data_IF_466416034321
#
_entry.id   IF_466416034321
#
_cell.length_a   1.000
_cell.length_b   1.000
_cell.length_c   1.000
_cell.angle_alpha   90.00
_cell.angle_beta   90.00
_cell.angle_gamma   90.00
#
_symmetry.space_group_name_H-M   'P 1'
#
loop_
_entity.id
_entity.type
_entity.pdbx_description
1 polymer ?
#
# COMPACT_ATOMS: atom_id res chain seq x y z
N UNK A 1 -11.01 -29.48 -79.31
CA UNK A 1 -10.24 -30.66 -77.97
C UNK A 1 -9.81 -29.96 -77.45
N UNK A 2 -9.78 -29.18 -76.23
CA UNK A 2 -8.40 -28.24 -75.78
C UNK A 2 -9.10 -28.10 -74.04
N UNK A 3 -8.83 -29.43 -73.28
CA UNK A 3 -9.14 -29.43 -72.11
C UNK A 3 -8.10 -28.55 -70.81
N UNK A 4 -8.54 -27.66 -70.19
CA UNK A 4 -7.78 -26.84 -69.13
C UNK A 4 -6.86 -27.69 -68.16
N UNK A 5 -5.91 -26.71 -67.87
CA UNK A 5 -4.90 -26.59 -66.87
C UNK A 5 -4.46 -25.58 -65.89
N UNK A 6 -5.42 -24.15 -65.63
CA UNK A 6 -4.91 -23.36 -65.42
C UNK A 6 -5.55 -23.36 -63.90
N UNK A 7 -6.37 -24.27 -63.19
CA UNK A 7 -6.49 -25.03 -62.19
C UNK A 7 -5.79 -25.44 -61.28
N UNK A 8 -4.55 -25.79 -61.16
CA UNK A 8 -3.46 -25.94 -60.61
C UNK A 8 -2.03 -25.40 -59.81
N UNK A 9 -2.25 -23.95 -60.10
CA UNK A 9 -1.34 -22.93 -60.30
C UNK A 9 -1.35 -21.98 -59.07
N UNK A 10 -2.76 -21.95 -58.72
CA UNK A 10 -3.55 -20.93 -57.92
C UNK A 10 -3.46 -22.06 -56.23
N UNK A 11 -3.67 -23.37 -56.61
CA UNK A 11 -4.06 -23.75 -54.89
C UNK A 11 -3.05 -24.03 -53.88
N UNK A 12 -1.57 -24.09 -54.15
CA UNK A 12 -0.33 -23.76 -53.34
C UNK A 12 -0.26 -22.67 -53.21
N UNK A 13 -0.65 -21.59 -53.33
CA UNK A 13 -0.33 -19.84 -53.08
C UNK A 13 -1.43 -19.45 -52.21
N UNK A 14 -2.75 -20.00 -52.41
CA UNK A 14 -4.05 -19.73 -51.40
C UNK A 14 -3.75 -20.48 -50.54
N UNK A 15 -3.51 -21.83 -50.38
CA UNK A 15 -2.42 -22.60 -49.38
C UNK A 15 -1.79 -21.89 -48.18
N UNK A 16 -0.63 -21.26 -49.07
CA UNK A 16 0.34 -20.44 -48.23
C UNK A 16 -0.77 -19.41 -47.85
N UNK A 17 -1.29 -18.54 -48.31
CA UNK A 17 -1.60 -17.31 -47.69
C UNK A 17 -2.54 -17.22 -46.59
N UNK A 18 -3.58 -18.98 -46.72
CA UNK A 18 -4.40 -19.63 -45.65
C UNK A 18 -3.59 -19.63 -44.73
N UNK A 19 -2.64 -20.46 -44.66
CA UNK A 19 -2.12 -20.66 -43.53
C UNK A 19 -1.32 -19.57 -42.71
N UNK A 20 -0.83 -18.45 -43.41
CA UNK A 20 -0.08 -17.39 -42.84
C UNK A 20 -1.07 -16.55 -42.07
N UNK A 21 -2.15 -16.17 -42.43
CA UNK A 21 -3.32 -15.35 -42.22
C UNK A 21 -4.10 -16.12 -40.94
N UNK A 22 -3.95 -17.60 -40.67
CA UNK A 22 -4.45 -18.62 -39.61
C UNK A 22 -3.30 -18.26 -38.48
N UNK A 23 -1.78 -18.37 -38.69
CA UNK A 23 -0.93 -17.74 -37.76
C UNK A 23 -0.29 -16.56 -37.11
N UNK A 24 -1.31 -15.65 -38.12
CA UNK A 24 -1.34 -14.61 -37.39
C UNK A 24 -2.17 -14.09 -36.88
N UNK A 25 -3.50 -14.56 -37.27
CA UNK A 25 -4.95 -15.36 -36.17
C UNK A 25 -4.79 -15.35 -34.93
N UNK A 26 -4.08 -17.00 -34.75
CA UNK A 26 -3.96 -17.38 -33.52
C UNK A 26 -2.66 -16.93 -32.69
N UNK A 27 -1.80 -16.02 -33.25
CA UNK A 27 -0.54 -14.97 -32.20
C UNK A 27 -1.56 -13.78 -32.27
N UNK A 28 -2.18 -13.42 -32.74
CA UNK A 28 -3.00 -12.28 -32.27
C UNK A 28 -3.87 -12.48 -30.80
N UNK A 29 -4.69 -13.67 -30.96
CA UNK A 29 -5.69 -14.55 -30.14
C UNK A 29 -4.52 -14.82 -28.91
N UNK A 30 -3.22 -14.74 -28.73
CA UNK A 30 -2.55 -15.57 -27.69
C UNK A 30 -2.36 -14.40 -27.19
N UNK A 31 -1.86 -12.91 -27.70
CA UNK A 31 -1.28 -11.84 -27.19
C UNK A 31 -2.49 -11.36 -26.67
N UNK A 32 -3.83 -11.10 -26.79
CA UNK A 32 -5.00 -10.74 -26.81
C UNK A 32 -5.42 -11.53 -25.11
N UNK A 33 -5.10 -12.51 -25.34
CA UNK A 33 -5.45 -13.37 -24.13
C UNK A 33 -4.62 -13.04 -22.64
N UNK A 34 -3.25 -12.98 -23.27
CA UNK A 34 -1.85 -12.44 -22.48
C UNK A 34 -2.21 -10.99 -22.41
N UNK A 35 -2.65 -9.78 -22.89
CA UNK A 35 -2.90 -8.85 -22.49
C UNK A 35 -4.05 -8.87 -21.39
N UNK A 36 -4.96 -9.30 -21.56
CA UNK A 36 -6.91 -9.37 -21.03
C UNK A 36 -6.30 -10.22 -19.44
N UNK A 37 -4.93 -11.25 -19.43
CA UNK A 37 -4.90 -11.90 -17.91
C UNK A 37 -4.03 -10.82 -17.28
N UNK A 38 -3.34 -10.20 -17.70
CA UNK A 38 -2.19 -9.55 -17.54
C UNK A 38 -3.14 -8.20 -16.56
N UNK A 39 -3.72 -7.33 -17.24
CA UNK A 39 -4.25 -6.79 -17.12
C UNK A 39 -5.22 -6.50 -15.85
N UNK A 40 -6.32 -8.22 -15.94
CA UNK A 40 -7.22 -8.45 -14.50
C UNK A 40 -6.13 -8.95 -13.22
N UNK A 41 -4.72 -9.47 -13.67
CA UNK A 41 -3.68 -9.42 -12.48
C UNK A 41 -3.35 -8.48 -11.74
N UNK A 42 -2.92 -7.34 -12.65
CA UNK A 42 -2.65 -5.80 -12.38
C UNK A 42 -4.01 -5.59 -11.32
N UNK A 43 -5.26 -5.60 -12.30
CA UNK A 43 -6.30 -5.26 -11.53
C UNK A 43 -6.55 -5.58 -10.01
N UNK A 44 -5.79 -7.25 -10.06
CA UNK A 44 -6.59 -8.27 -8.51
C UNK A 44 -5.70 -7.25 -7.33
N UNK A 45 -4.08 -7.02 -8.29
CA UNK A 45 -2.87 -6.56 -7.18
C UNK A 45 -3.28 -5.20 -6.82
N UNK A 46 -4.16 -4.26 -7.63
CA UNK A 46 -4.19 -2.92 -7.74
C UNK A 46 -5.46 -3.16 -5.91
N UNK A 47 -6.78 -3.81 -6.40
CA UNK A 47 -7.27 -4.01 -5.13
C UNK A 47 -6.82 -5.22 -4.00
N UNK A 48 -6.15 -5.77 -4.33
CA UNK A 48 -5.60 -6.78 -2.94
C UNK A 48 -3.84 -5.16 -2.25
N UNK A 49 -3.79 -4.22 -2.83
CA UNK A 49 -3.39 -3.25 -2.00
C UNK A 49 -3.78 -2.10 -1.73
N UNK A 50 -5.64 -2.43 -2.80
CA UNK A 50 -5.99 -1.09 -1.44
C UNK A 50 -6.61 -1.34 -0.55
N UNK A 51 -6.85 -2.78 -0.01
CA UNK A 51 -7.32 -3.21 0.78
C UNK A 51 -6.18 -3.47 2.12
N UNK A 52 -5.44 -3.56 1.92
CA UNK A 52 -4.41 -3.80 2.71
C UNK A 52 -3.78 -2.54 3.20
N UNK A 53 -4.06 -1.34 2.24
CA UNK A 53 -3.59 -0.07 2.80
C UNK A 53 -4.49 0.45 3.59
N UNK A 54 -5.51 0.19 3.02
CA UNK A 54 -6.92 1.17 3.88
C UNK A 54 -6.74 0.23 5.19
N UNK A 55 -6.83 -0.91 5.95
CA UNK A 55 -6.23 -1.76 7.16
C UNK A 55 -5.40 -0.99 7.92
N UNK A 56 -3.74 -0.79 6.91
CA UNK A 56 -2.74 -0.17 7.58
C UNK A 56 -2.81 1.24 7.87
N UNK A 57 -3.43 1.93 7.60
CA UNK A 57 -3.99 3.65 8.37
C UNK A 57 -4.40 2.52 9.88
N UNK A 58 -5.39 2.38 9.72
CA UNK A 58 -6.24 2.33 10.96
C UNK A 58 -5.46 1.36 12.13
N UNK A 59 -4.81 0.73 11.77
CA UNK A 59 -3.74 -0.18 12.30
C UNK A 59 -2.38 0.86 12.60
N UNK A 60 -2.13 1.46 12.71
CA UNK A 60 -1.31 2.87 12.71
C UNK A 60 -1.92 3.57 14.25
N UNK A 61 -2.87 3.88 13.66
CA UNK A 61 -3.51 4.71 15.63
C UNK A 61 -3.56 3.11 16.78
N UNK A 62 -4.36 1.88 16.36
CA UNK A 62 -3.81 1.07 17.48
C UNK A 62 -2.26 0.95 18.19
N UNK A 63 -1.21 0.77 17.08
CA UNK A 63 0.35 0.42 17.64
C UNK A 63 0.84 2.14 18.33
N UNK A 64 0.41 3.24 17.65
CA UNK A 64 0.64 4.29 18.28
C UNK A 64 -0.29 4.74 19.79
N UNK A 65 -1.42 3.71 19.55
CA UNK A 65 -1.85 3.66 21.56
C UNK A 65 -1.11 2.17 21.88
N UNK A 66 -0.87 1.28 21.69
CA UNK A 66 -0.01 0.41 22.38
C UNK A 66 1.27 1.26 22.97
N UNK A 67 1.64 1.85 21.87
CA UNK A 67 2.95 2.68 22.24
C UNK A 67 2.90 3.80 23.56
N UNK A 68 1.71 4.40 23.52
CA UNK A 68 1.41 5.23 24.54
C UNK A 68 0.82 4.71 25.60
N UNK A 69 0.45 3.52 25.83
CA UNK A 69 -0.40 2.64 26.80
C UNK A 69 1.10 1.95 27.53
N UNK A 70 1.95 1.69 26.81
CA UNK A 70 3.14 0.81 27.13
C UNK A 70 3.68 1.87 28.38
N UNK A 71 4.30 3.46 27.43
CA UNK A 71 5.02 4.39 28.44
C UNK A 71 4.59 4.69 29.37
N UNK A 72 3.26 4.93 29.72
CA UNK A 72 2.26 5.40 30.37
C UNK A 72 2.16 4.26 31.93
N UNK A 73 2.15 2.90 31.33
CA UNK A 73 2.39 2.09 32.27
C UNK A 73 3.76 1.84 33.13
N UNK A 74 4.58 1.78 32.76
CA UNK A 74 6.02 2.26 33.06
C UNK A 74 6.11 3.26 33.86
N UNK A 75 5.84 4.48 33.55
CA UNK A 75 5.92 6.15 34.00
C UNK A 75 5.54 6.10 35.34
N UNK A 76 3.88 5.46 35.51
CA UNK A 76 3.40 5.88 36.57
C UNK A 76 3.56 4.15 37.49
N UNK A 77 4.58 2.96 37.24
CA UNK A 77 4.86 2.17 37.96
C UNK A 77 3.37 1.14 38.02
N UNK A 78 2.82 0.86 37.30
CA UNK A 78 1.78 0.05 37.16
C UNK A 78 2.30 -1.53 36.67
N UNK A 79 3.48 -2.20 36.90
CA UNK A 79 4.36 -2.89 36.18
C UNK A 79 4.34 -3.12 34.95
N UNK A 80 4.22 -2.15 33.80
CA UNK A 80 5.16 -2.05 32.86
C UNK A 80 6.41 -2.76 32.77
N UNK A 81 6.96 -2.98 31.34
CA UNK A 81 8.67 -3.08 31.28
C UNK A 81 8.90 -2.48 30.40
N UNK A 82 10.18 -2.31 30.57
CA UNK A 82 11.29 -1.00 29.39
C UNK A 82 11.31 -2.18 28.09
N UNK A 83 11.46 -2.97 28.36
CA UNK A 83 11.17 -4.15 26.85
C UNK A 83 10.28 -4.26 25.90
N UNK A 84 8.72 -3.98 26.48
CA UNK A 84 7.32 -3.68 26.06
C UNK A 84 7.64 -2.46 25.44
N UNK A 85 7.87 -1.18 25.93
CA UNK A 85 8.07 0.03 25.39
C UNK A 85 9.10 0.44 24.19
N UNK A 86 10.25 -0.44 23.82
CA UNK A 86 10.86 -0.83 22.94
C UNK A 86 10.59 -1.83 21.80
N UNK A 87 9.41 -2.78 22.35
CA UNK A 87 9.25 -3.44 21.38
C UNK A 87 7.53 -2.92 20.45
N UNK A 88 7.24 -2.03 21.70
CA UNK A 88 5.96 -0.98 20.93
C UNK A 88 6.38 -0.32 19.94
N UNK A 89 7.51 0.69 20.51
CA UNK A 89 7.98 1.59 19.29
C UNK A 89 8.79 1.20 18.38
N UNK A 90 9.44 -0.07 17.83
CA UNK A 90 9.90 -0.82 16.83
C UNK A 90 8.76 -0.91 16.07
N UNK A 91 7.37 -1.40 16.37
CA UNK A 91 6.57 -1.98 15.74
C UNK A 91 5.92 -0.48 15.17
N UNK A 92 5.50 0.59 15.75
CA UNK A 92 5.11 1.86 15.41
C UNK A 92 5.94 2.49 14.55
N UNK A 93 7.26 2.22 14.42
CA UNK A 93 8.23 2.63 13.31
C UNK A 93 8.35 2.44 12.47
N UNK A 94 7.93 0.74 12.35
CA UNK A 94 8.26 0.16 10.78
C UNK A 94 6.90 0.03 9.98
N UNK A 95 5.52 0.35 10.89
CA UNK A 95 4.30 0.73 10.50
C UNK A 95 4.86 2.23 9.60
N UNK A 96 5.29 3.23 10.19
CA UNK A 96 4.93 4.64 9.97
C UNK A 96 6.18 4.47 8.36
N UNK A 97 7.41 3.69 8.68
CA UNK A 97 8.06 3.32 7.15
C UNK A 97 7.25 2.85 6.28
N UNK A 98 6.41 2.01 6.39
CA UNK A 98 5.88 1.36 5.33
C UNK A 98 4.22 2.32 5.09
N UNK A 99 3.69 3.08 5.78
CA UNK A 99 2.77 4.01 5.53
C UNK A 99 3.58 5.27 4.85
N UNK A 100 4.73 5.48 5.30
CA UNK A 100 5.34 6.58 3.89
C UNK A 100 6.10 5.90 2.89
N UNK A 101 7.24 4.75 2.65
CA UNK A 101 7.66 3.99 1.83
C UNK A 101 6.85 3.51 0.33
N UNK A 102 5.54 3.09 0.75
CA UNK A 102 4.28 2.19 -0.11
C UNK A 102 3.80 3.29 -1.07
N UNK A 103 3.57 3.10 -2.54
CA UNK A 103 3.48 3.78 -3.55
C UNK A 103 1.55 3.43 -3.58
N UNK A 104 0.62 2.24 -2.24
CA UNK A 104 -0.29 2.76 -2.55
C UNK A 104 -0.89 4.01 -1.27
N UNK A 105 -0.29 4.45 -0.62
CA UNK A 105 -0.42 5.69 -0.24
C UNK A 105 -0.42 6.86 -0.70
N UNK A 106 0.61 7.22 -1.70
CA UNK A 106 1.02 8.14 -2.56
C UNK A 106 -0.15 9.34 -2.62
N UNK A 107 -1.38 8.99 -2.85
CA UNK A 107 -2.91 9.83 -2.81
C UNK A 107 -2.99 10.34 -1.73
N UNK A 108 -2.61 9.47 -0.70
CA UNK A 108 -2.95 10.07 0.68
C UNK A 108 -1.98 10.81 1.52
N UNK A 109 -0.58 10.48 1.01
CA UNK A 109 0.35 11.51 1.14
C UNK A 109 0.76 12.89 0.44
N UNK A 110 -0.24 13.21 -1.09
CA UNK A 110 -0.53 13.93 -1.73
C UNK A 110 -1.37 15.37 -0.83
N UNK A 111 -2.08 15.04 0.19
CA UNK A 111 -2.91 15.30 1.31
C UNK A 111 -2.08 16.54 1.78
N UNK A 112 -1.92 17.85 1.97
CA UNK A 112 -0.72 18.66 2.54
C UNK A 112 -0.58 18.60 3.68
N UNK A 113 -1.86 18.76 4.63
CA UNK A 113 -2.05 18.20 5.90
C UNK A 113 -1.43 16.53 6.38
N UNK A 114 -1.59 16.07 5.74
CA UNK A 114 -1.56 14.80 6.24
C UNK A 114 0.08 14.46 5.78
N UNK A 115 0.76 14.95 4.65
CA UNK A 115 2.24 14.67 4.89
C UNK A 115 2.81 15.66 6.09
N UNK A 116 2.25 16.93 6.21
CA UNK A 116 2.72 17.42 7.56
C UNK A 116 2.49 16.54 8.87
N UNK A 117 1.69 15.90 8.83
CA UNK A 117 1.24 15.14 10.24
C UNK A 117 2.32 13.54 10.39
N UNK A 118 2.72 13.34 8.74
CA UNK A 118 3.67 12.02 8.72
C UNK A 118 4.70 12.81 9.93
N UNK A 119 5.45 13.54 8.75
CA UNK A 119 6.77 14.38 8.81
C UNK A 119 6.76 15.01 10.31
N UNK A 120 5.83 15.08 11.31
CA UNK A 120 5.68 15.52 12.70
C UNK A 120 6.30 13.82 13.21
N UNK A 121 5.40 13.07 13.02
CA UNK A 121 5.20 11.65 13.26
C UNK A 121 7.10 11.22 13.25
N UNK A 122 7.68 11.12 11.65
CA UNK A 122 8.77 11.00 11.85
C UNK A 122 10.35 11.27 12.54
N UNK A 123 9.97 12.56 12.71
CA UNK A 123 10.45 13.53 13.55
C UNK A 123 11.14 13.13 15.11
N UNK A 124 9.56 12.55 15.55
CA UNK A 124 9.22 12.13 16.73
C UNK A 124 9.73 11.36 16.68
N UNK A 125 9.78 10.10 16.05
CA UNK A 125 10.46 8.39 16.03
C UNK A 125 11.83 8.93 15.83
N UNK A 126 12.70 9.49 15.03
CA UNK A 126 13.93 9.97 15.25
C UNK A 126 14.41 10.43 15.84
N UNK A 127 13.75 11.44 16.57
CA UNK A 127 14.47 11.67 18.13
C UNK A 127 14.47 10.86 18.89
N UNK A 128 13.38 9.87 19.49
CA UNK A 128 13.65 8.65 20.11
C UNK A 128 14.66 7.33 19.90
N UNK A 129 15.05 7.16 18.78
CA UNK A 129 16.09 6.16 17.71
C UNK A 129 17.18 5.55 19.13
N UNK A 130 17.96 6.96 19.51
CA UNK A 130 19.07 6.61 20.10
C UNK A 130 18.76 5.98 21.74
N UNK A 131 17.58 6.57 22.50
CA UNK A 131 17.03 6.04 23.67
C UNK A 131 16.38 5.27 23.90
N UNK A 132 15.48 4.59 22.61
CA UNK A 132 15.11 3.42 22.75
C UNK A 132 16.34 2.41 22.59
N UNK A 133 17.08 1.97 21.48
CA UNK A 133 18.40 1.45 21.82
C UNK A 133 19.38 1.49 22.90
N UNK A 134 19.14 2.38 23.66
CA UNK A 134 19.94 2.97 24.16
C UNK A 134 19.55 2.11 26.04
N UNK A 135 20.68 2.40 27.49
CA UNK A 135 20.65 1.77 28.28
C UNK A 135 19.04 2.34 29.07
N UNK A 136 18.77 1.40 29.75
CA UNK A 136 17.50 1.41 30.16
C UNK A 136 17.65 2.27 31.14
N UNK A 137 18.68 2.86 32.23
CA UNK A 137 18.47 4.38 32.73
C UNK A 137 18.10 5.73 32.21
N UNK A 138 18.69 5.76 30.89
CA UNK A 138 18.29 6.98 29.61
C UNK A 138 16.87 6.55 29.29
N UNK A 139 16.46 5.26 28.94
CA UNK A 139 15.25 5.13 28.76
C UNK A 139 14.26 5.64 29.74
N UNK A 140 14.30 4.88 30.97
CA UNK A 140 13.38 4.96 32.18
C UNK A 140 13.35 6.69 32.14
N UNK A 141 14.57 7.48 32.44
CA UNK A 141 14.51 9.10 32.53
C UNK A 141 13.54 9.83 31.25
N UNK A 142 13.32 9.38 30.34
CA UNK A 142 12.83 10.15 29.08
C UNK A 142 11.42 10.04 29.25
N UNK A 143 10.78 8.97 29.42
CA UNK A 143 9.71 8.25 29.47
C UNK A 143 8.54 9.48 29.59
N UNK A 144 8.66 10.54 31.10
CA UNK A 144 7.84 11.62 30.76
C UNK A 144 7.76 12.26 29.93
N UNK A 145 8.95 13.13 28.96
CA UNK A 145 9.14 13.87 28.12
C UNK A 145 8.48 12.76 26.93
N UNK A 146 8.49 11.56 26.72
CA UNK A 146 8.08 10.91 25.62
C UNK A 146 6.29 10.76 25.69
N UNK A 147 5.69 10.71 26.60
CA UNK A 147 4.62 10.29 27.11
C UNK A 147 4.09 11.73 26.36
N UNK A 148 4.68 12.98 26.98
CA UNK A 148 4.04 13.99 26.32
C UNK A 148 3.78 14.26 25.05
N UNK A 149 4.88 13.77 24.19
CA UNK A 149 5.28 13.48 22.63
C UNK A 149 4.28 13.16 22.20
N UNK A 150 4.20 11.51 22.86
CA UNK A 150 2.93 11.23 22.37
C UNK A 150 1.89 11.44 22.39
N UNK A 151 1.58 12.23 23.49
CA UNK A 151 0.10 13.09 23.47
C UNK A 151 -0.16 14.06 22.24
N UNK A 152 1.00 14.60 21.41
CA UNK A 152 0.86 15.73 20.96
C UNK A 152 0.76 15.28 19.43
N UNK A 153 0.82 14.01 19.17
CA UNK A 153 0.89 13.19 17.63
C UNK A 153 -0.56 12.92 17.68
N UNK A 154 -1.42 12.75 18.13
CA UNK A 154 -2.72 11.91 18.55
C UNK A 154 -3.39 12.96 17.57
N UNK A 155 -3.02 14.31 17.12
CA UNK A 155 -4.23 14.67 16.40
C UNK A 155 -3.73 14.50 14.74
N UNK A 156 -2.19 14.59 14.75
CA UNK A 156 -1.15 14.11 13.36
C UNK A 156 -2.17 12.60 13.22
N UNK A 157 -2.18 11.61 13.43
CA UNK A 157 -2.86 10.41 13.44
C UNK A 157 -3.92 10.26 13.16
N UNK A 158 -5.18 10.93 13.80
CA UNK A 158 -6.42 11.54 13.68
C UNK A 158 -6.31 12.08 12.13
N UNK A 159 -5.30 12.91 12.01
CA UNK A 159 -5.53 13.60 10.33
C UNK A 159 -4.86 12.80 9.38
N UNK A 160 -4.10 11.88 9.71
CA UNK A 160 -4.08 11.26 8.49
C UNK A 160 -4.70 9.49 8.58
N UNK A 161 -5.45 9.47 9.76
CA UNK A 161 -6.45 8.47 9.26
C UNK A 161 -7.78 8.97 8.38
N UNK A 162 -8.46 10.78 8.90
CA UNK A 162 -9.22 11.07 8.16
C UNK A 162 -9.14 11.08 6.63
N UNK A 163 -7.73 11.68 6.49
CA UNK A 163 -6.71 12.14 4.71
C UNK A 163 -7.43 10.44 4.28
N UNK A 164 -6.95 9.53 5.09
CA UNK A 164 -7.28 7.91 4.02
C UNK A 164 -8.44 7.84 3.48
N UNK A 165 -9.69 7.74 4.76
CA UNK A 165 -11.01 7.30 4.67
C UNK A 165 -11.40 8.44 3.53
N UNK A 166 -11.22 9.25 3.31
CA UNK A 166 -11.13 10.55 2.53
C UNK A 166 -11.33 9.67 1.04
N UNK A 167 -10.00 9.70 0.71
CA UNK A 167 -9.16 8.89 -0.56
C UNK A 167 -9.83 7.48 -0.71
N UNK A 168 -9.94 6.81 0.21
CA UNK A 168 -11.08 5.15 -0.19
C UNK A 168 -12.30 5.49 -0.45
N UNK A 169 -12.73 6.44 0.21
CA UNK A 169 -13.67 6.59 -0.08
C UNK A 169 -14.88 6.99 -1.82
N UNK A 170 -13.72 8.11 -2.30
CA UNK A 170 -13.37 8.41 -3.38
C UNK A 170 -13.06 7.22 -4.59
N UNK A 171 -12.26 6.68 -4.49
CA UNK A 171 -11.95 5.43 -4.86
C UNK A 171 -12.91 4.22 -5.14
N UNK A 172 -14.04 3.76 -3.90
CA UNK A 172 -15.11 3.30 -3.95
C UNK A 172 -15.83 3.90 -5.03
N UNK A 173 -16.30 4.93 -4.65
CA UNK A 173 -17.06 5.93 -6.11
C UNK A 173 -17.03 5.41 -7.02
N UNK A 174 -15.90 5.52 -7.57
CA UNK A 174 -15.24 5.95 -8.91
C UNK A 174 -15.51 4.81 -9.31
N UNK A 175 -14.90 3.36 -8.74
CA UNK A 175 -15.38 1.82 -9.03
C UNK A 175 -16.84 1.65 -9.02
N UNK A 176 -17.66 2.23 -8.70
CA UNK A 176 -19.12 1.68 -8.60
C UNK A 176 -19.54 2.41 -9.75
N UNK A 177 -19.51 3.66 -10.16
CA UNK A 177 -19.63 4.38 -11.67
C UNK A 177 -19.08 3.55 -12.57
N UNK A 178 -17.62 2.71 -12.90
CA UNK A 178 -17.28 1.85 -13.84
C UNK A 178 -17.69 0.87 -14.10
N UNK A 179 -18.24 0.22 -13.21
CA UNK A 179 -19.17 -0.89 -13.34
C UNK A 179 -20.54 -0.76 -13.45
N UNK A 180 -20.97 -0.23 -13.00
CA UNK A 180 -22.32 0.41 -12.87
C UNK A 180 -22.76 1.15 -14.43
N UNK A 181 -21.43 1.20 -15.36
CA UNK A 181 -21.52 1.83 -16.64
C UNK A 181 -21.41 0.99 -17.61
N UNK A 182 -21.39 -0.52 -17.34
CA UNK A 182 -21.05 -1.66 -18.25
C UNK A 182 -22.39 -2.46 -18.54
#
# INVERSE_FOLDING_TARGET
MRRGLSGLAHRPLLAGIASFLLAVFLSATAVWFLSTDARNEIDQLAIANADSSQWSLAQAEVEYQSLQSAVLAVEAGHGGDLGTVRNRFDVFYSRMETVNGSASFQTVRDIPEVSQSIERIEAFLASYVSVIDGPDAVLRASLPRMARALADLRGDLRTISLGGVRVFAERGEQQRESVGGA
#
